data_IF_891365572631
#
_entry.id   IF_891365572631
#
_cell.length_a   1.000
_cell.length_b   1.000
_cell.length_c   1.000
_cell.angle_alpha   90.00
_cell.angle_beta   90.00
_cell.angle_gamma   90.00
#
_symmetry.space_group_name_H-M   'P 1'
#
loop_
_entity.id
_entity.type
_entity.pdbx_description
1 polymer ?
#
# COMPACT_ATOMS: atom_id res chain seq x y z
N UNK A 1 -27.96 15.98 -22.07
CA UNK A 1 -27.97 14.76 -20.83
C UNK A 1 -26.72 14.82 -20.81
N UNK A 2 -25.86 15.14 -19.59
CA UNK A 2 -24.80 14.92 -19.17
C UNK A 2 -24.54 13.52 -18.08
N UNK A 3 -24.02 12.71 -18.72
CA UNK A 3 -23.90 11.17 -17.94
C UNK A 3 -23.39 11.03 -16.78
N UNK A 4 -23.25 12.10 -15.73
CA UNK A 4 -21.95 11.95 -14.52
C UNK A 4 -21.96 10.48 -14.30
N UNK A 5 -20.90 9.98 -14.70
CA UNK A 5 -20.57 8.63 -14.22
C UNK A 5 -20.03 9.01 -12.46
N UNK A 6 -20.81 8.61 -12.15
CA UNK A 6 -20.34 8.80 -10.11
C UNK A 6 -19.29 7.83 -9.87
N UNK A 7 -18.13 7.97 -9.22
CA UNK A 7 -17.19 7.07 -8.96
C UNK A 7 -17.47 6.28 -7.95
N UNK A 8 -18.26 4.89 -7.67
CA UNK A 8 -19.26 4.35 -6.72
C UNK A 8 -17.46 3.45 -6.24
N UNK A 9 -17.07 4.23 -5.01
CA UNK A 9 -15.90 3.95 -4.63
C UNK A 9 -16.53 1.68 -3.63
N UNK A 10 -15.94 1.27 -4.36
CA UNK A 10 -16.91 -0.25 -4.40
C UNK A 10 -15.48 -0.87 -3.02
N UNK A 11 -16.33 -0.99 -1.55
CA UNK A 11 -15.69 -0.98 -0.96
C UNK A 11 -14.47 -2.45 -1.27
N UNK A 12 -13.50 -2.17 -0.86
CA UNK A 12 -12.33 -3.28 -0.87
C UNK A 12 -12.86 -4.28 -0.16
N UNK A 13 -12.88 -5.54 -0.03
CA UNK A 13 -12.85 -6.35 0.81
C UNK A 13 -11.78 -6.53 1.49
N UNK A 14 -11.11 -6.80 2.66
CA UNK A 14 -10.29 -7.11 3.02
C UNK A 14 -9.61 -8.29 2.34
N UNK A 15 -8.41 -8.79 1.72
CA UNK A 15 -7.91 -9.43 1.46
C UNK A 15 -7.69 -11.07 2.42
N UNK A 16 -8.62 -11.88 2.62
CA UNK A 16 -7.57 -12.53 3.37
C UNK A 16 -6.39 -13.23 2.98
N UNK A 17 -5.37 -13.87 3.73
CA UNK A 17 -4.05 -14.36 3.41
C UNK A 17 -4.38 -14.95 2.18
N UNK A 18 -4.73 -15.85 2.16
CA UNK A 18 -4.58 -16.58 0.80
C UNK A 18 -4.64 -15.52 -0.65
N UNK A 19 -5.53 -14.63 -0.28
CA UNK A 19 -5.90 -13.98 -1.25
C UNK A 19 -4.62 -13.36 -1.94
N UNK A 20 -4.08 -12.86 -0.97
CA UNK A 20 -2.78 -11.76 -0.85
C UNK A 20 -1.78 -12.31 -1.34
N UNK A 21 -1.44 -13.76 -0.51
CA UNK A 21 -0.41 -14.83 -1.49
C UNK A 21 -0.62 -15.49 -3.03
N UNK A 22 -1.82 -15.22 -3.19
CA UNK A 22 -2.47 -15.72 -4.71
C UNK A 22 -2.22 -14.41 -5.30
N UNK A 23 -2.48 -13.37 -5.26
CA UNK A 23 -2.23 -12.21 -6.38
C UNK A 23 -0.57 -11.91 -6.01
N UNK A 24 0.03 -11.85 -4.68
CA UNK A 24 1.46 -12.32 -4.98
C UNK A 24 1.78 -10.58 -5.13
N UNK A 25 1.28 -9.92 -4.12
CA UNK A 25 1.42 -8.39 -3.66
C UNK A 25 0.95 -7.89 -2.47
N UNK A 26 1.52 -7.55 -1.36
CA UNK A 26 0.63 -6.58 -0.02
C UNK A 26 0.29 -5.10 -0.80
N UNK A 27 -0.76 -4.67 -0.20
CA UNK A 27 -0.86 -3.26 -0.16
C UNK A 27 -0.89 -2.58 0.89
N UNK A 28 -0.03 -1.55 0.91
CA UNK A 28 0.13 -1.10 2.57
C UNK A 28 -0.66 0.84 2.47
N UNK A 29 -1.18 0.99 3.07
CA UNK A 29 -2.38 2.21 3.43
C UNK A 29 -0.77 3.10 3.90
N UNK A 30 -0.17 4.31 3.87
CA UNK A 30 0.59 5.25 4.41
C UNK A 30 0.15 6.47 4.71
N UNK A 31 0.36 7.13 5.40
CA UNK A 31 0.49 8.45 5.04
C UNK A 31 2.12 8.96 5.36
N UNK A 32 1.67 10.09 4.00
CA UNK A 32 3.36 10.30 3.49
C UNK A 32 4.60 11.28 4.05
N UNK A 33 3.70 12.08 5.42
CA UNK A 33 3.92 13.19 6.01
C UNK A 33 4.39 12.78 7.37
N UNK A 34 4.77 11.86 7.96
CA UNK A 34 4.72 11.35 9.42
C UNK A 34 6.31 10.80 9.70
N UNK A 35 7.01 11.51 10.17
CA UNK A 35 8.44 11.11 10.57
C UNK A 35 8.95 10.44 11.92
N UNK A 36 9.09 9.42 12.07
CA UNK A 36 9.84 8.72 11.24
C UNK A 36 9.10 7.42 10.40
N UNK A 37 7.63 7.76 10.39
CA UNK A 37 7.29 5.91 10.33
C UNK A 37 6.78 6.28 8.71
N UNK A 38 6.62 6.84 7.63
CA UNK A 38 5.89 7.00 6.36
C UNK A 38 6.61 8.10 5.96
N UNK A 39 7.34 8.50 5.16
CA UNK A 39 7.98 10.14 4.39
C UNK A 39 8.23 9.98 3.58
N UNK A 40 7.98 10.85 2.33
CA UNK A 40 8.48 11.03 1.01
C UNK A 40 10.01 11.30 1.57
N UNK A 41 11.12 11.14 1.03
CA UNK A 41 12.92 11.51 1.20
C UNK A 41 13.07 12.22 -0.07
N UNK A 42 14.80 12.46 0.23
CA UNK A 42 14.75 13.76 -1.06
C UNK A 42 14.91 13.28 -2.14
N UNK A 43 14.63 12.08 -2.65
CA UNK A 43 14.32 11.55 -4.13
C UNK A 43 12.80 11.53 -3.88
N UNK A 44 11.97 12.02 -3.99
CA UNK A 44 10.24 11.55 -3.63
C UNK A 44 9.94 10.58 -3.14
N UNK A 45 10.77 8.82 -3.20
CA UNK A 45 10.88 7.76 -2.35
C UNK A 45 9.77 7.79 -1.20
N UNK A 46 8.78 6.89 -0.79
CA UNK A 46 8.70 6.61 0.49
C UNK A 46 9.43 5.72 1.09
N UNK A 47 9.70 6.53 2.69
CA UNK A 47 10.95 5.89 3.39
C UNK A 47 10.64 5.77 4.63
N UNK A 48 11.26 5.11 5.46
CA UNK A 48 10.97 5.07 7.03
C UNK A 48 10.38 4.07 7.70
N UNK A 49 10.20 3.72 8.84
CA UNK A 49 9.96 2.47 9.39
C UNK A 49 8.46 1.75 8.56
N UNK A 50 7.37 2.19 8.97
CA UNK A 50 6.40 1.70 8.08
C UNK A 50 6.52 0.57 6.59
N UNK A 51 7.33 1.29 5.73
CA UNK A 51 8.16 0.78 4.35
C UNK A 51 8.85 0.07 4.76
N UNK A 52 9.63 0.09 5.94
CA UNK A 52 10.65 -1.24 6.17
C UNK A 52 10.07 -2.04 7.32
N UNK A 53 8.52 -2.06 7.66
CA UNK A 53 8.50 -3.31 8.11
C UNK A 53 7.22 -4.04 6.89
N UNK A 54 6.70 -3.14 6.24
CA UNK A 54 5.92 -3.60 5.13
C UNK A 54 6.80 -4.50 4.09
N UNK A 55 8.58 -4.11 3.54
CA UNK A 55 9.29 -4.76 2.86
C UNK A 55 9.16 -5.97 3.73
N UNK A 56 9.74 -6.03 4.59
CA UNK A 56 10.14 -7.44 5.31
C UNK A 56 8.94 -8.21 5.49
N UNK A 57 7.63 -7.90 5.68
CA UNK A 57 6.26 -8.60 5.47
C UNK A 57 6.18 -9.23 3.91
N UNK A 58 6.39 -8.31 3.37
CA UNK A 58 6.15 -8.93 1.95
C UNK A 58 7.38 -9.82 1.64
N UNK A 59 8.51 -9.63 1.84
CA UNK A 59 9.34 -10.95 2.12
C UNK A 59 9.09 -12.75 2.69
N UNK A 60 8.81 -12.46 3.57
CA UNK A 60 8.20 -13.16 4.41
C UNK A 60 6.83 -13.98 4.23
N UNK A 61 6.14 -13.09 3.49
CA UNK A 61 4.85 -13.96 2.58
C UNK A 61 4.81 -13.87 1.61
N UNK A 62 6.03 -13.33 0.59
CA UNK A 62 5.54 -13.71 -0.71
C UNK A 62 7.34 -14.15 -1.42
N UNK A 63 7.96 -13.72 -0.60
CA UNK A 63 9.57 -14.50 -1.28
C UNK A 63 10.09 -13.12 -1.61
N UNK A 64 9.35 -11.63 -1.58
CA UNK A 64 9.76 -10.85 -2.43
C UNK A 64 10.00 -9.28 -1.66
N UNK A 65 10.60 -8.66 -1.02
CA UNK A 65 10.50 -7.42 -0.07
C UNK A 65 9.94 -6.22 -1.19
N UNK A 66 10.16 -6.04 -3.01
CA UNK A 66 9.22 -5.53 -3.57
C UNK A 66 7.90 -5.80 -4.25
N UNK A 67 7.41 -6.52 -3.47
CA UNK A 67 5.73 -7.18 -4.03
C UNK A 67 4.55 -6.44 -2.69
N UNK A 68 5.26 -4.87 -2.94
CA UNK A 68 4.25 -3.89 -2.04
C UNK A 68 3.62 -3.04 -2.85
N UNK A 69 2.48 -2.66 -2.75
CA UNK A 69 1.60 -1.41 -3.75
C UNK A 69 1.16 -0.25 -2.63
N UNK A 70 1.59 0.60 -2.81
CA UNK A 70 1.97 1.44 -1.53
C UNK A 70 0.30 2.34 -2.13
N UNK A 71 -0.69 2.58 -1.12
CA UNK A 71 -1.57 3.33 -1.08
C UNK A 71 -1.56 4.58 -0.37
N UNK A 72 -1.69 6.08 -1.09
CA UNK A 72 -1.14 7.18 -0.02
C UNK A 72 -2.64 7.45 0.51
N UNK A 73 -2.78 7.52 1.70
CA UNK A 73 -4.21 7.65 2.30
C UNK A 73 -4.36 9.56 2.24
N UNK A 74 -4.94 9.49 1.73
CA UNK A 74 -5.65 11.47 1.79
C UNK A 74 -6.56 11.70 2.40
N UNK A 75 -6.16 11.08 3.87
CA UNK A 75 -7.45 11.34 4.93
C UNK A 75 -6.89 12.96 5.32
#
# INVERSE_FOLDING_TARGET
>A
MLLTLGLLALPAPAADLEAIVQRGYLVVGVKDNLRPLAFKGTQGQLEGLEIDLARHLAAELLGNSEAIVRSIDES
#
